data_IF_434656209199
#
_entry.id   IF_434656209199
#
_cell.length_a   1.000
_cell.length_b   1.000
_cell.length_c   1.000
_cell.angle_alpha   90.00
_cell.angle_beta   90.00
_cell.angle_gamma   90.00
#
_symmetry.space_group_name_H-M   'P 1'
#
loop_
_entity.id
_entity.type
_entity.pdbx_description
1 polymer ?
#
# COMPACT_ATOMS: atom_id res chain seq x y z
N UNK A 1 58.29 -18.57 9.47
CA UNK A 1 57.46 -18.88 8.83
C UNK A 1 56.93 -17.88 8.51
N UNK A 2 56.41 -17.38 7.31
CA UNK A 2 56.02 -16.91 6.40
C UNK A 2 54.02 -17.08 6.26
N UNK A 3 53.74 -15.94 6.36
CA UNK A 3 51.95 -15.83 6.14
C UNK A 3 51.53 -15.81 4.86
N UNK A 4 50.14 -16.61 4.68
CA UNK A 4 49.67 -16.83 3.64
C UNK A 4 49.61 -15.27 2.82
N UNK A 5 49.30 -15.31 1.52
CA UNK A 5 49.48 -14.46 0.63
C UNK A 5 47.60 -13.78 0.42
N UNK A 6 47.37 -12.64 0.72
CA UNK A 6 46.02 -12.21 0.25
C UNK A 6 45.48 -12.33 -0.79
N UNK A 7 44.30 -13.07 -0.84
CA UNK A 7 43.61 -13.59 -2.38
C UNK A 7 43.32 -11.54 -3.02
N UNK A 8 43.67 -11.23 -3.67
CA UNK A 8 42.69 -10.04 -4.70
C UNK A 8 41.21 -10.41 -4.56
N UNK A 9 40.61 -9.61 -3.99
CA UNK A 9 39.23 -8.89 -4.52
C UNK A 9 38.77 -9.46 -5.60
N UNK A 10 37.87 -9.85 -6.43
CA UNK A 10 37.95 -10.64 -7.69
C UNK A 10 37.02 -9.16 -8.28
N UNK A 11 37.29 -8.57 -9.43
CA UNK A 11 36.85 -7.35 -10.54
C UNK A 11 35.30 -7.83 -11.06
N UNK A 12 34.52 -9.40 -10.94
CA UNK A 12 33.79 -9.46 -11.03
C UNK A 12 32.81 -8.92 -10.24
N UNK A 13 32.86 -8.47 -9.02
CA UNK A 13 31.62 -8.12 -8.22
C UNK A 13 31.17 -6.49 -8.54
N UNK A 14 32.68 -5.73 -8.88
CA UNK A 14 32.15 -4.58 -9.41
C UNK A 14 31.50 -4.49 -10.56
N UNK A 15 31.54 -5.36 -11.93
CA UNK A 15 30.99 -5.36 -12.94
C UNK A 15 29.31 -5.38 -12.72
N UNK A 16 29.12 -6.63 -11.75
CA UNK A 16 27.36 -7.08 -11.41
C UNK A 16 27.07 -5.87 -10.59
N UNK A 17 27.52 -5.40 -9.86
CA UNK A 17 27.00 -4.54 -9.46
C UNK A 17 26.99 -2.89 -10.22
N UNK A 18 27.91 -2.46 -10.92
CA UNK A 18 27.89 -1.56 -11.94
C UNK A 18 25.98 -2.10 -13.02
N UNK A 19 26.37 -2.62 -13.09
CA UNK A 19 25.43 -3.55 -14.36
C UNK A 19 23.93 -3.33 -13.76
N UNK A 20 23.51 -3.63 -12.68
CA UNK A 20 22.84 -3.22 -11.38
C UNK A 20 22.12 -2.07 -11.63
N UNK A 21 23.29 -1.01 -11.13
CA UNK A 21 22.84 0.45 -11.42
C UNK A 21 22.26 0.94 -12.70
N UNK A 22 22.91 0.67 -13.22
CA UNK A 22 22.56 0.94 -14.83
C UNK A 22 20.69 0.72 -15.26
N UNK A 23 20.99 -0.55 -15.16
CA UNK A 23 19.72 -0.69 -15.33
C UNK A 23 18.38 -0.49 -14.46
N UNK A 24 19.43 -0.33 -13.42
CA UNK A 24 17.70 0.30 -12.25
C UNK A 24 17.83 1.85 -12.40
N UNK A 25 18.60 2.79 -13.14
CA UNK A 25 18.82 3.94 -14.06
C UNK A 25 17.59 3.82 -15.29
N UNK A 26 17.85 2.63 -15.98
CA UNK A 26 17.37 3.14 -17.18
C UNK A 26 15.59 2.67 -16.86
N UNK A 27 15.45 1.55 -16.22
CA UNK A 27 14.03 1.54 -15.31
C UNK A 27 13.30 2.56 -15.00
N UNK A 28 13.88 3.81 -13.87
CA UNK A 28 13.72 4.83 -13.42
C UNK A 28 13.56 5.90 -14.20
N UNK A 29 14.10 5.84 -15.64
CA UNK A 29 14.12 7.34 -16.66
C UNK A 29 12.90 6.41 -17.48
N UNK A 30 12.47 5.31 -17.70
CA UNK A 30 11.58 4.47 -18.59
C UNK A 30 9.62 4.89 -17.54
N UNK A 31 10.01 4.87 -16.41
CA UNK A 31 8.91 5.07 -15.56
C UNK A 31 8.50 6.44 -15.65
N UNK A 32 9.26 7.69 -15.37
CA UNK A 32 9.37 8.24 -15.18
C UNK A 32 8.31 8.95 -16.79
N UNK A 33 9.44 8.53 -18.14
CA UNK A 33 8.92 8.86 -19.45
C UNK A 33 7.30 8.40 -19.37
N UNK A 34 7.24 7.16 -18.81
CA UNK A 34 5.77 6.90 -19.38
C UNK A 34 4.79 7.83 -17.98
N UNK A 35 5.29 7.77 -16.80
CA UNK A 35 4.14 8.83 -15.83
C UNK A 35 4.23 10.19 -16.77
N UNK A 36 4.85 10.68 -16.90
CA UNK A 36 4.63 11.88 -17.82
C UNK A 36 3.84 11.58 -19.04
N UNK A 37 3.63 10.88 -19.84
CA UNK A 37 2.67 10.29 -21.06
C UNK A 37 1.48 10.36 -20.66
N UNK A 38 1.20 9.53 -19.33
CA UNK A 38 -0.14 9.37 -18.70
C UNK A 38 -0.73 10.31 -18.07
N UNK A 39 0.43 11.65 -17.65
CA UNK A 39 -0.12 12.33 -16.79
C UNK A 39 -0.79 13.58 -17.84
N UNK A 40 -1.90 14.37 -16.85
CA UNK A 40 -3.32 15.64 -17.59
C UNK A 40 -4.23 14.92 -18.24
N UNK A 41 -5.25 15.72 -18.44
CA UNK A 41 -6.58 15.38 -19.16
C UNK A 41 -6.46 14.54 -20.26
N UNK A 42 -5.47 15.27 -20.98
CA UNK A 42 -5.33 14.74 -22.76
C UNK A 42 -4.07 14.13 -23.07
N UNK A 43 -4.50 13.12 -23.64
CA UNK A 43 -3.31 11.89 -24.25
C UNK A 43 -2.73 13.27 -25.37
N UNK A 44 -1.24 13.15 -24.62
CA UNK A 44 -0.19 13.75 -25.93
C UNK A 44 0.20 12.38 -26.66
N UNK A 45 0.89 13.16 -27.92
CA UNK A 45 1.32 12.58 -28.86
C UNK A 45 2.21 11.21 -28.93
N UNK A 46 2.65 11.20 -28.04
CA UNK A 46 3.23 9.82 -27.38
C UNK A 46 2.25 8.78 -27.03
N UNK A 47 1.26 9.06 -25.98
CA UNK A 47 0.10 8.65 -25.48
C UNK A 47 -0.64 7.60 -26.73
N UNK A 48 -0.87 8.71 -27.67
CA UNK A 48 -1.54 8.18 -28.99
C UNK A 48 -0.86 7.33 -29.80
N UNK A 49 0.26 7.33 -30.11
CA UNK A 49 1.04 6.51 -30.67
C UNK A 49 1.10 5.05 -29.92
N UNK A 50 0.68 4.74 -28.78
CA UNK A 50 0.58 3.55 -27.89
C UNK A 50 -0.68 3.37 -28.02
N UNK A 51 -1.45 4.03 -28.52
CA UNK A 51 -3.16 3.25 -28.39
C UNK A 51 -3.75 1.71 -28.86
N UNK A 52 -2.85 1.86 -30.05
CA UNK A 52 -3.09 0.46 -30.97
C UNK A 52 -2.54 -1.00 -30.17
N UNK A 53 -1.52 -1.07 -29.00
CA UNK A 53 -1.15 -1.72 -28.42
C UNK A 53 -1.97 -1.47 -27.40
N UNK A 54 -3.20 -0.47 -26.85
CA UNK A 54 -3.77 -0.29 -25.33
C UNK A 54 -4.91 -0.93 -25.82
N UNK A 55 -5.27 -0.88 -27.23
CA UNK A 55 -6.90 -1.53 -27.68
C UNK A 55 -6.38 -3.58 -27.76
N UNK A 56 -5.15 -4.14 -27.79
CA UNK A 56 -4.75 -5.13 -27.56
C UNK A 56 -4.64 -5.92 -25.96
N UNK A 57 -4.21 -4.71 -25.40
CA UNK A 57 -4.45 -5.37 -24.13
C UNK A 57 -6.14 -4.97 -23.59
N UNK A 58 -6.51 -3.95 -24.17
CA UNK A 58 -7.96 -4.01 -23.71
C UNK A 58 -8.83 -5.29 -24.21
N UNK A 59 -8.58 -6.03 -25.17
CA UNK A 59 -9.33 -7.30 -25.86
C UNK A 59 -8.91 -8.30 -25.29
N UNK A 60 -7.16 -8.54 -24.96
CA UNK A 60 -7.17 -9.49 -23.58
C UNK A 60 -7.65 -9.36 -22.48
N UNK A 61 -7.75 -8.11 -21.67
CA UNK A 61 -8.58 -7.83 -20.83
C UNK A 61 -9.88 -8.28 -20.59
N UNK A 62 -10.49 -8.18 -21.32
CA UNK A 62 -12.04 -8.28 -22.18
C UNK A 62 -11.95 -9.72 -21.70
N UNK A 63 -11.37 -10.32 -23.17
CA UNK A 63 -11.40 -11.62 -23.36
C UNK A 63 -11.43 -12.59 -21.98
N UNK A 64 -10.51 -12.20 -20.99
CA UNK A 64 -9.91 -12.75 -19.79
C UNK A 64 -11.49 -12.55 -18.88
N UNK A 65 -12.10 -11.22 -19.07
CA UNK A 65 -12.74 -10.97 -17.87
C UNK A 65 -14.24 -12.36 -18.74
N UNK A 66 -14.55 -11.91 -19.82
CA UNK A 66 -15.79 -12.85 -20.37
C UNK A 66 -15.81 -14.48 -20.49
N UNK A 67 -14.36 -15.24 -19.70
CA UNK A 67 -14.23 -16.34 -20.04
C UNK A 67 -14.74 -16.47 -18.37
N UNK A 68 -14.93 -15.83 -17.33
CA UNK A 68 -15.46 -15.68 -16.37
C UNK A 68 -16.91 -15.68 -16.08
N UNK A 69 -17.49 -14.68 -16.95
CA UNK A 69 -18.76 -14.36 -17.09
C UNK A 69 -19.44 -15.36 -18.01
N UNK A 70 -18.99 -16.32 -18.38
CA UNK A 70 -19.35 -17.26 -19.41
C UNK A 70 -19.19 -18.59 -18.82
N UNK A 71 -19.16 -18.40 -17.69
CA UNK A 71 -18.21 -19.65 -16.85
C UNK A 71 -17.41 -20.97 -17.23
N UNK A 72 -16.51 -20.37 -18.49
CA UNK A 72 -15.81 -20.61 -18.82
C UNK A 72 -14.90 -21.05 -17.95
N UNK A 73 -14.36 -20.11 -16.65
CA UNK A 73 -13.47 -20.06 -15.58
C UNK A 73 -14.18 -19.96 -14.51
N UNK A 74 -13.53 -20.91 -13.33
CA UNK A 74 -14.80 -21.60 -12.66
C UNK A 74 -13.69 -19.71 -11.29
N UNK A 75 -15.52 -19.40 -11.12
CA UNK A 75 -15.56 -18.58 -9.84
C UNK A 75 -15.59 -18.29 -8.45
N UNK A 76 -14.23 -18.41 -8.08
CA UNK A 76 -14.78 -18.78 -5.72
C UNK A 76 -15.60 -17.87 -5.37
N UNK A 77 -15.69 -18.55 -4.27
CA UNK A 77 -16.43 -17.25 -3.38
C UNK A 77 -15.65 -17.55 -2.11
N UNK A 78 -15.88 -16.24 -1.34
CA UNK A 78 -15.33 -16.47 -0.36
C UNK A 78 -16.36 -17.11 1.16
N UNK A 79 -15.83 -17.47 1.88
CA UNK A 79 -16.95 -18.25 3.30
C UNK A 79 -17.60 -16.82 3.88
N UNK A 80 -17.00 -15.80 3.95
CA UNK A 80 -17.73 -14.51 4.44
C UNK A 80 -18.51 -13.47 3.34
N UNK A 81 -18.86 -12.31 3.68
CA UNK A 81 -18.94 -11.20 2.91
C UNK A 81 -17.59 -10.53 2.74
N UNK A 82 -17.16 -10.25 1.18
CA UNK A 82 -16.18 -9.88 0.86
C UNK A 82 -16.04 -8.42 -0.05
N UNK A 83 -15.81 -7.46 0.84
CA UNK A 83 -15.19 -6.30 0.16
C UNK A 83 -14.29 -6.11 -0.29
N UNK A 84 -13.70 -5.64 -1.87
CA UNK A 84 -12.63 -5.50 -2.56
C UNK A 84 -12.25 -3.95 -2.06
N UNK A 85 -11.19 -3.55 -2.08
CA UNK A 85 -10.72 -2.03 -2.08
C UNK A 85 -9.41 -2.25 -3.02
N UNK A 86 -9.38 -1.44 -3.97
CA UNK A 86 -8.68 -0.92 -5.01
C UNK A 86 -9.10 -0.31 -6.37
N UNK A 87 -8.28 0.16 -7.08
CA UNK A 87 -7.77 1.00 -8.27
C UNK A 87 -7.98 0.50 -9.69
N UNK A 88 -8.57 1.64 -10.10
CA UNK A 88 -8.97 1.50 -11.70
C UNK A 88 -7.35 1.96 -12.72
N UNK A 89 -6.30 2.68 -11.84
CA UNK A 89 -4.96 3.34 -12.45
C UNK A 89 -3.63 2.48 -11.77
N UNK A 90 -3.20 2.59 -12.83
CA UNK A 90 -1.86 1.90 -12.12
C UNK A 90 -1.00 2.78 -11.52
N UNK A 91 0.16 2.31 -10.38
CA UNK A 91 0.73 2.66 -9.58
C UNK A 91 -0.02 2.87 -8.15
N UNK A 92 0.54 3.10 -7.14
CA UNK A 92 0.26 3.58 -5.96
C UNK A 92 -1.41 4.40 -5.65
N UNK A 93 -2.35 4.47 -5.24
CA UNK A 93 -3.14 5.79 -5.01
C UNK A 93 -3.55 5.55 -3.60
N UNK A 94 -2.68 5.69 -2.92
CA UNK A 94 -3.20 5.18 -1.17
C UNK A 94 -4.17 4.35 -0.94
N UNK A 95 -3.94 3.29 -1.34
CA UNK A 95 -5.05 2.37 -0.66
C UNK A 95 -4.45 1.98 0.34
N UNK A 96 -3.62 1.50 0.75
CA UNK A 96 -3.02 1.02 2.09
C UNK A 96 -3.85 1.64 3.42
N UNK A 97 -3.58 3.00 3.29
CA UNK A 97 -4.14 4.22 4.53
C UNK A 97 -5.56 3.78 4.04
N UNK A 98 -5.96 3.60 3.04
CA UNK A 98 -7.70 3.38 2.79
C UNK A 98 -8.20 2.62 3.78
N UNK A 99 -7.30 1.32 3.43
CA UNK A 99 -7.76 -0.26 3.67
C UNK A 99 -7.57 -0.20 5.34
N UNK A 100 -6.41 0.55 6.00
CA UNK A 100 -6.50 0.86 7.59
C UNK A 100 -7.95 1.28 8.21
N UNK A 101 -8.24 2.65 7.47
CA UNK A 101 -9.07 3.04 7.73
C UNK A 101 -10.49 2.47 7.66
N UNK A 102 -10.71 1.92 6.59
CA UNK A 102 -11.95 1.34 6.51
C UNK A 102 -12.17 -0.17 7.42
N UNK A 103 -10.60 -0.78 8.06
CA UNK A 103 -10.81 -1.81 8.40
C UNK A 103 -11.05 -1.22 10.47
N UNK A 104 -11.11 0.29 10.43
CA UNK A 104 -11.12 0.98 11.95
C UNK A 104 -12.64 1.37 11.77
N UNK A 105 -12.98 1.86 10.31
CA UNK A 105 -14.82 1.67 10.39
C UNK A 105 -15.81 0.63 10.30
N UNK A 106 -15.28 -0.49 10.01
CA UNK A 106 -15.85 -1.65 9.84
C UNK A 106 -16.30 -2.15 11.18
N UNK A 107 -15.06 -1.94 12.08
CA UNK A 107 -14.72 -2.25 13.76
C UNK A 107 -15.87 -1.18 14.94
N UNK A 108 -15.99 0.19 14.35
CA UNK A 108 -16.90 0.76 14.95
C UNK A 108 -18.10 0.40 14.52
N UNK A 109 -18.51 -0.19 13.24
CA UNK A 109 -20.23 -0.66 13.01
C UNK A 109 -20.12 -2.27 13.51
N UNK A 110 -19.09 -3.09 14.00
CA UNK A 110 -19.42 -4.40 15.10
C UNK A 110 -19.16 -5.40 14.20
N UNK A 111 -18.20 -5.43 13.07
CA UNK A 111 -17.98 -5.90 12.24
C UNK A 111 -16.56 -6.52 13.05
N UNK A 112 -15.96 -8.13 12.88
CA UNK A 112 -14.64 -8.44 12.92
C UNK A 112 -13.82 -8.58 11.83
N UNK A 113 -13.53 -7.79 10.81
CA UNK A 113 -12.31 -7.80 9.63
C UNK A 113 -11.36 -8.83 9.56
N UNK A 114 -11.43 -9.26 8.72
CA UNK A 114 -9.95 -9.86 8.38
C UNK A 114 -9.37 -9.78 6.48
N UNK A 115 -8.43 -9.61 6.35
CA UNK A 115 -7.91 -9.02 4.99
C UNK A 115 -7.10 -10.07 4.60
N UNK A 116 -7.17 -10.24 2.98
CA UNK A 116 -6.57 -11.10 1.86
C UNK A 116 -5.81 -10.45 0.87
N UNK A 117 -4.26 -10.36 0.82
CA UNK A 117 -3.74 -9.44 0.09
C UNK A 117 -2.91 -10.56 -0.98
N UNK A 118 -2.37 -10.28 -2.30
CA UNK A 118 -1.61 -10.88 -3.25
C UNK A 118 0.28 -11.17 -2.56
N UNK A 119 0.32 -10.21 -1.59
CA UNK A 119 1.34 -9.82 -1.23
C UNK A 119 2.30 -9.89 -2.21
N UNK A 120 2.19 -8.40 -2.60
CA UNK A 120 2.97 -7.82 -4.38
C UNK A 120 4.44 -7.77 -3.89
N UNK A 121 5.28 -8.48 -4.69
CA UNK A 121 6.41 -7.95 -4.38
C UNK A 121 7.37 -9.29 -3.66
N UNK A 122 6.34 -10.18 -3.49
CA UNK A 122 6.95 -11.55 -2.78
C UNK A 122 7.79 -12.57 -3.60
N UNK A 123 8.71 -13.66 -3.53
CA UNK A 123 9.03 -14.54 -4.41
C UNK A 123 8.10 -15.87 -4.10
N UNK A 124 7.20 -16.23 -3.11
CA UNK A 124 6.52 -17.01 -3.20
C UNK A 124 4.55 -16.89 -3.40
N UNK A 125 4.47 -18.26 -4.04
CA UNK A 125 2.86 -17.93 -4.14
C UNK A 125 2.32 -18.83 -3.30
N UNK A 126 2.42 -19.48 -2.26
CA UNK A 126 1.62 -19.82 -1.34
C UNK A 126 0.78 -19.41 -0.79
N UNK A 127 -0.20 -19.67 0.06
CA UNK A 127 -0.52 -19.17 0.97
C UNK A 127 -0.19 -18.99 2.39
N UNK A 128 0.03 -17.83 3.42
CA UNK A 128 0.46 -17.96 4.38
C UNK A 128 0.35 -16.31 5.36
N UNK A 129 -0.31 -17.26 6.21
CA UNK A 129 -0.54 -15.84 7.32
C UNK A 129 0.41 -14.81 7.86
N UNK A 130 0.28 -13.24 8.01
CA UNK A 130 1.26 -12.58 7.94
C UNK A 130 1.40 -12.65 10.10
N UNK A 131 2.43 -12.62 10.55
CA UNK A 131 2.55 -11.90 11.53
C UNK A 131 3.31 -10.66 11.90
N UNK A 132 3.50 -10.54 13.32
CA UNK A 132 3.99 -9.44 13.29
C UNK A 132 5.71 -9.14 13.02
N UNK A 133 6.23 -10.29 13.35
CA UNK A 133 7.56 -10.11 12.56
C UNK A 133 7.73 -11.08 11.80
N UNK A 134 6.77 -11.00 10.71
CA UNK A 134 7.05 -11.71 9.37
C UNK A 134 8.05 -10.67 8.36
N UNK A 135 9.17 -10.88 7.98
CA UNK A 135 9.77 -10.33 6.93
C UNK A 135 8.94 -9.90 6.03
N UNK A 136 9.08 -8.65 5.42
CA UNK A 136 8.24 -8.18 4.07
C UNK A 136 8.49 -8.68 3.63
N UNK A 137 10.01 -9.43 2.83
CA UNK A 137 9.99 -9.65 1.59
C UNK A 137 9.54 -10.84 1.32
N UNK A 138 8.38 -11.73 2.42
CA UNK A 138 7.93 -12.88 2.71
C UNK A 138 6.75 -12.69 2.39
N UNK A 139 5.83 -11.88 3.19
CA UNK A 139 4.28 -11.69 3.03
C UNK A 139 4.17 -10.15 2.23
N UNK A 140 5.09 -9.52 1.98
CA UNK A 140 4.99 -7.93 1.67
C UNK A 140 4.71 -7.00 2.45
N UNK A 141 5.44 -6.06 1.78
CA UNK A 141 5.71 -4.59 2.63
C UNK A 141 4.26 -4.21 2.84
N UNK A 142 3.29 -3.97 1.94
CA UNK A 142 1.86 -3.21 2.15
C UNK A 142 0.94 -4.63 2.95
N UNK A 143 0.37 -5.71 3.04
CA UNK A 143 -0.02 -6.93 4.06
C UNK A 143 0.53 -6.33 5.75
N UNK A 144 1.82 -6.54 5.60
CA UNK A 144 3.09 -6.36 7.02
C UNK A 144 2.40 -5.13 7.67
N UNK A 145 2.50 -4.10 6.90
CA UNK A 145 1.97 -2.84 7.23
C UNK A 145 0.49 -2.97 7.72
N UNK A 146 -0.49 -3.28 6.82
CA UNK A 146 -1.91 -3.56 7.58
C UNK A 146 -2.30 -3.88 8.63
N UNK A 147 -1.85 -5.01 8.65
CA UNK A 147 -1.35 -6.06 9.86
C UNK A 147 -0.53 -5.40 11.22
N UNK A 148 0.22 -4.55 11.13
CA UNK A 148 0.55 -3.78 12.04
C UNK A 148 0.18 -2.74 12.89
N UNK A 149 -0.58 -2.05 11.89
CA UNK A 149 -1.30 -0.82 12.18
C UNK A 149 -3.17 -1.40 12.35
N UNK A 150 -3.45 -2.24 11.80
CA UNK A 150 -4.81 -2.79 11.89
C UNK A 150 -5.13 -3.83 13.32
N UNK A 151 -4.15 -4.41 13.54
CA UNK A 151 -4.04 -5.78 14.47
C UNK A 151 -5.33 -6.85 13.64
N UNK A 152 -5.68 -6.71 12.39
CA UNK A 152 -6.61 -7.65 11.78
C UNK A 152 -5.60 -9.17 11.33
N UNK A 153 -6.54 -9.84 11.23
CA UNK A 153 -5.87 -10.88 10.80
C UNK A 153 -5.40 -10.82 9.12
N UNK A 154 -4.29 -11.09 8.88
CA UNK A 154 -4.18 -11.07 7.17
C UNK A 154 -3.45 -12.06 6.83
N UNK A 155 -3.72 -12.73 5.43
CA UNK A 155 -3.66 -13.93 5.09
C UNK A 155 -2.95 -13.45 3.33
N UNK A 156 -1.58 -13.26 2.94
CA UNK A 156 -0.87 -13.32 1.62
C UNK A 156 -1.23 -15.02 0.80
N UNK A 157 -1.68 -14.51 -0.40
CA UNK A 157 -1.74 -15.84 -1.16
C UNK A 157 -1.73 -15.58 -2.83
N UNK A 158 -1.34 -15.76 -3.73
CA UNK A 158 -1.95 -16.18 -5.21
C UNK A 158 -3.15 -16.42 -5.45
N UNK A 159 -3.49 -17.02 -5.28
CA UNK A 159 -4.81 -17.91 -5.18
C UNK A 159 -5.34 -16.85 -3.87
N UNK A 160 -6.38 -16.21 -4.14
CA UNK A 160 -7.36 -15.02 -3.34
C UNK A 160 -8.60 -16.29 -1.97
N UNK A 161 -9.10 -17.36 -2.95
CA UNK A 161 -10.34 -17.86 -2.86
C UNK A 161 -9.42 -18.82 -1.30
N UNK A 162 -8.39 -19.22 -2.17
CA UNK A 162 -7.22 -20.41 -1.10
C UNK A 162 -7.21 -19.52 0.65
N UNK A 163 -6.66 -18.11 0.35
CA UNK A 163 -6.12 -17.60 1.17
C UNK A 163 -7.45 -17.14 2.13
N UNK A 164 -8.25 -16.77 1.73
CA UNK A 164 -9.74 -16.60 1.99
C UNK A 164 -9.95 -17.62 3.09
N UNK A 165 -10.17 -18.52 2.66
CA UNK A 165 -10.60 -20.29 3.05
C UNK A 165 -9.63 -20.13 4.48
N UNK A 166 -7.98 -19.92 4.06
CA UNK A 166 -7.05 -19.77 5.12
C UNK A 166 -7.55 -19.38 6.82
N UNK A 167 -7.52 -17.96 6.52
CA UNK A 167 -7.52 -16.83 7.26
C UNK A 167 -9.42 -17.24 8.19
N UNK A 168 -9.90 -17.56 7.39
CA UNK A 168 -11.49 -17.94 8.18
C UNK A 168 -11.12 -18.76 9.13
N UNK A 169 -10.65 -20.11 8.58
CA UNK A 169 -10.87 -21.36 9.12
C UNK A 169 -9.44 -21.18 10.58
N UNK A 170 -8.72 -20.14 10.36
CA UNK A 170 -7.51 -19.77 11.54
C UNK A 170 -8.48 -18.90 12.56
N UNK A 171 -9.35 -17.93 11.84
CA UNK A 171 -9.96 -17.01 12.87
C UNK A 171 -11.57 -17.11 12.47
N UNK A 172 -12.23 -18.23 13.31
CA UNK A 172 -13.71 -18.53 13.06
C UNK A 172 -14.52 -16.67 13.52
N UNK A 173 -14.35 -15.78 14.19
CA UNK A 173 -14.93 -14.64 14.74
C UNK A 173 -14.73 -13.88 13.79
N UNK A 174 -14.19 -13.75 12.55
CA UNK A 174 -13.88 -13.16 11.25
C UNK A 174 -15.62 -13.15 10.25
N UNK A 175 -16.19 -11.98 10.19
CA UNK A 175 -17.53 -11.97 9.47
C UNK A 175 -17.32 -11.07 8.67
N UNK A 176 -16.43 -10.90 7.82
CA UNK A 176 -16.05 -10.17 6.97
C UNK A 176 -14.59 -10.27 6.05
N UNK A 177 -14.32 -10.26 4.85
CA UNK A 177 -13.30 -9.92 4.58
C UNK A 177 -12.85 -8.64 3.53
N UNK A 178 -11.74 -8.23 3.75
CA UNK A 178 -11.09 -7.38 3.19
C UNK A 178 -10.24 -7.60 2.06
N UNK A 179 -10.48 -7.72 0.44
CA UNK A 179 -9.36 -7.39 -0.89
C UNK A 179 -8.87 -6.72 -1.16
N UNK A 180 -7.18 -6.10 -0.21
CA UNK A 180 -6.44 -5.36 -0.72
C UNK A 180 -5.83 -5.59 -2.57
N UNK A 181 -6.18 -4.40 -3.49
CA UNK A 181 -6.09 -5.04 -4.99
C UNK A 181 -6.49 -5.64 -5.48
N UNK A 182 -7.92 -6.12 -5.33
CA UNK A 182 -8.86 -7.34 -5.37
C UNK A 182 -9.51 -7.22 -7.06
N UNK A 183 -9.97 -6.14 -7.28
CA UNK A 183 -10.42 -5.73 -8.32
C UNK A 183 -10.68 -6.45 -10.42
N UNK A 184 -9.25 -6.29 -10.74
CA UNK A 184 -8.74 -7.49 -11.30
C UNK A 184 -8.62 -8.55 -11.15
N UNK A 185 -9.22 -9.38 -9.64
CA UNK A 185 -9.09 -10.66 -9.62
C UNK A 185 -10.11 -11.59 -10.06
N UNK A 186 -10.82 -11.77 -11.49
CA UNK A 186 -12.07 -12.45 -11.20
C UNK A 186 -12.09 -13.80 -10.82
N UNK A 187 -11.50 -13.89 -10.40
CA UNK A 187 -11.45 -15.61 -9.93
C UNK A 187 -12.12 -15.97 -8.59
N UNK A 188 -11.96 -14.58 -7.83
CA UNK A 188 -12.92 -14.52 -6.64
C UNK A 188 -14.07 -13.60 -7.25
N UNK A 189 -15.02 -13.99 -6.81
CA UNK A 189 -16.27 -13.19 -6.16
C UNK A 189 -16.17 -12.26 -5.00
N UNK A 190 -16.94 -11.22 -5.43
CA UNK A 190 -17.22 -10.36 -3.79
C UNK A 190 -18.28 -9.62 -4.22
N UNK A 191 -18.61 -9.15 -2.83
CA UNK A 191 -19.96 -8.71 -2.80
C UNK A 191 -20.42 -7.15 -2.72
N UNK A 192 -19.12 -6.40 -2.42
CA UNK A 192 -18.79 -4.62 -2.62
C UNK A 192 -17.33 -4.42 -2.96
N UNK A 193 -17.51 -3.09 -3.10
CA UNK A 193 -16.04 -2.77 -3.70
C UNK A 193 -15.83 -1.15 -2.93
N UNK A 194 -15.00 -0.52 -2.84
CA UNK A 194 -14.36 0.27 -2.89
C UNK A 194 -13.10 1.21 -4.00
N UNK A 195 -14.24 1.73 -4.86
CA UNK A 195 -12.82 2.08 -6.05
C UNK A 195 -12.08 3.58 -5.21
N UNK A 196 -11.02 3.56 -5.26
CA UNK A 196 -9.92 4.46 -4.51
C UNK A 196 -9.92 4.88 -5.58
N UNK A 197 -9.67 6.93 -5.75
CA UNK A 197 -8.82 7.68 -6.40
C UNK A 197 -7.82 8.45 -6.10
N UNK A 198 -6.77 8.66 -6.22
CA UNK A 198 -5.99 10.09 -5.47
C UNK A 198 -6.10 11.09 -6.92
N UNK A 199 -5.21 11.84 -6.75
CA UNK A 199 -5.69 13.36 -7.26
C UNK A 199 -5.17 13.12 -9.00
N UNK A 200 -4.49 11.90 -9.13
CA UNK A 200 -4.66 11.46 -10.61
C UNK A 200 -6.10 11.58 -11.33
N UNK A 201 -6.70 10.95 -10.49
CA UNK A 201 -8.30 10.56 -10.68
C UNK A 201 -7.50 9.34 -12.18
N UNK A 202 -8.56 9.27 -13.60
CA UNK A 202 -8.19 9.01 -14.32
C UNK A 202 -7.16 8.80 -15.62
N UNK A 203 -5.95 9.96 -15.09
CA UNK A 203 -5.28 10.31 -15.84
C UNK A 203 -5.46 10.94 -17.30
N UNK A 204 -5.09 10.35 -18.01
CA UNK A 204 -5.13 10.97 -19.66
C UNK A 204 -6.37 10.27 -20.25
N UNK A 205 -7.11 9.52 -19.29
CA UNK A 205 -8.28 8.52 -19.87
C UNK A 205 -8.07 7.10 -20.97
N UNK A 206 -6.79 6.92 -20.85
CA UNK A 206 -6.28 5.85 -22.06
C UNK A 206 -6.17 4.36 -20.84
N UNK A 207 -6.02 3.14 -21.72
CA UNK A 207 -5.73 2.38 -20.83
C UNK A 207 -4.07 2.09 -21.31
N UNK A 208 -3.62 1.02 -20.18
CA UNK A 208 -2.53 0.32 -20.39
C UNK A 208 -2.00 -0.09 -21.64
N UNK A 209 -0.93 -0.08 -22.21
CA UNK A 209 0.29 1.23 -22.20
C UNK A 209 0.06 2.65 -22.61
N UNK A 210 -1.01 3.17 -23.30
CA UNK A 210 -1.08 3.99 -23.68
C UNK A 210 -1.47 5.41 -22.66
N UNK A 211 -1.89 4.72 -21.63
CA UNK A 211 -2.94 5.67 -20.08
C UNK A 211 -2.45 4.78 -18.67
N UNK A 212 -2.40 5.24 -17.96
CA UNK A 212 -2.62 4.80 -16.64
C UNK A 212 -3.67 3.35 -16.25
N UNK A 213 -4.81 3.39 -16.87
CA UNK A 213 -5.99 2.83 -16.69
C UNK A 213 -5.44 1.64 -16.83
N UNK A 214 -5.73 0.13 -15.90
CA UNK A 214 -6.08 -0.87 -16.27
C UNK A 214 -7.33 -1.59 -16.39
N UNK A 215 -8.36 -0.96 -16.48
CA UNK A 215 -9.66 -1.23 -17.25
C UNK A 215 -10.75 0.17 -17.58
N UNK A 216 -11.36 0.27 -18.43
CA UNK A 216 -12.31 0.99 -18.58
C UNK A 216 -12.63 2.05 -17.05
N UNK A 217 -12.54 3.43 -17.23
CA UNK A 217 -13.59 4.04 -16.16
C UNK A 217 -15.14 3.59 -16.71
N UNK A 218 -15.97 3.15 -15.49
CA UNK A 218 -17.13 3.48 -15.86
C UNK A 218 -18.29 4.89 -16.18
N UNK A 219 -18.74 4.82 -16.67
CA UNK A 219 -19.91 5.85 -16.63
C UNK A 219 -21.15 6.26 -15.30
N UNK A 220 -20.78 5.01 -15.08
CA UNK A 220 -21.26 4.94 -13.53
C UNK A 220 -20.99 4.30 -12.63
N UNK A 221 -21.41 4.83 -11.31
CA UNK A 221 -20.99 3.84 -10.03
C UNK A 221 -21.67 2.58 -10.48
N UNK A 222 -20.68 1.41 -10.26
CA UNK A 222 -21.13 -0.10 -10.51
C UNK A 222 -22.27 -0.09 -8.97
N UNK A 223 -23.04 -0.74 -9.30
CA UNK A 223 -23.94 -1.65 -8.15
C UNK A 223 -23.40 -2.11 -6.90
N UNK A 224 -23.23 -1.98 -5.61
CA UNK A 224 -22.57 -2.47 -4.13
C UNK A 224 -21.25 -1.47 -4.60
N UNK A 225 -21.15 -0.59 -4.41
CA UNK A 225 -19.98 -0.49 -5.45
C UNK A 225 -19.83 1.39 -4.39
N UNK A 226 -18.77 1.63 -3.85
CA UNK A 226 -18.25 3.36 -3.10
C UNK A 226 -17.34 3.77 -4.11
N UNK A 227 -17.37 4.96 -4.43
CA UNK A 227 -15.63 5.29 -4.68
C UNK A 227 -15.74 6.69 -3.51
N UNK A 228 -14.23 6.33 -3.61
CA UNK A 228 -13.28 6.98 -2.21
C UNK A 228 -12.20 7.80 -2.74
N UNK A 229 -12.28 9.22 -2.81
CA UNK A 229 -11.16 10.00 -3.02
C UNK A 229 -10.41 10.39 -2.17
N UNK A 230 -9.25 9.77 -2.12
CA UNK A 230 -8.18 10.13 -1.50
C UNK A 230 -7.13 11.59 -1.57
N UNK A 231 -7.24 12.34 -2.02
CA UNK A 231 -7.07 13.56 -2.11
C UNK A 231 -8.13 14.94 -1.62
N UNK A 232 -9.24 15.04 -1.07
CA UNK A 232 -9.80 15.55 -0.72
C UNK A 232 -10.85 16.34 -1.81
N UNK A 233 -10.99 15.94 -2.85
CA UNK A 233 -11.75 16.20 -4.24
C UNK A 233 -11.59 15.41 -4.76
N UNK A 234 -12.88 15.02 -5.43
CA UNK A 234 -12.96 14.48 -6.76
C UNK A 234 -12.07 14.93 -8.02
N UNK A 235 -12.01 13.14 -8.53
CA UNK A 235 -10.82 13.70 -9.55
C UNK A 235 -11.21 12.97 -10.81
N UNK A 236 -12.38 12.25 -10.80
CA UNK A 236 -13.20 11.82 -12.23
C UNK A 236 -14.62 12.10 -11.93
N UNK A 237 -15.39 12.02 -13.00
CA UNK A 237 -16.64 12.32 -13.08
C UNK A 237 -17.60 11.49 -12.41
N UNK A 238 -17.12 10.39 -11.66
CA UNK A 238 -18.39 9.63 -10.85
C UNK A 238 -18.29 10.21 -9.53
N UNK A 239 -19.46 10.12 -9.13
CA UNK A 239 -20.08 10.33 -7.73
C UNK A 239 -19.31 9.65 -6.62
N UNK A 240 -18.97 10.47 -5.65
CA UNK A 240 -18.25 9.91 -4.46
C UNK A 240 -17.74 10.47 -3.42
N UNK A 241 -16.92 10.15 -2.43
CA UNK A 241 -17.23 10.81 -1.30
C UNK A 241 -15.22 11.35 -0.88
N UNK A 242 -15.21 11.65 0.06
CA UNK A 242 -13.71 12.29 -0.13
C UNK A 242 -13.19 11.87 1.26
N UNK A 243 -11.36 11.92 1.47
CA UNK A 243 -11.26 11.80 2.34
C UNK A 243 -9.91 12.52 2.04
N UNK A 244 -8.97 12.80 3.67
CA UNK A 244 -7.88 13.45 3.71
C UNK A 244 -7.03 12.28 4.18
N UNK A 245 -5.56 12.82 3.36
CA UNK A 245 -4.14 12.36 4.16
C UNK A 245 -3.90 13.49 4.69
N UNK A 246 -3.35 12.80 6.48
CA UNK A 246 -2.25 13.69 7.26
C UNK A 246 -1.22 12.43 7.79
N UNK A 247 -0.13 13.80 8.16
CA UNK A 247 1.07 12.94 8.93
C UNK A 247 0.69 13.24 10.21
N UNK A 248 0.33 11.24 10.87
CA UNK A 248 -0.12 11.09 12.42
C UNK A 248 1.31 11.74 13.13
N UNK A 249 1.26 10.65 14.28
CA UNK A 249 2.63 10.70 14.94
C UNK A 249 4.03 10.32 14.06
N UNK A 250 5.26 10.93 14.77
CA UNK A 250 6.42 10.77 14.60
C UNK A 250 7.22 9.24 15.73
N UNK A 251 7.63 8.48 15.60
CA UNK A 251 8.04 7.15 16.47
C UNK A 251 9.47 7.28 16.05
N UNK A 252 10.42 7.03 16.84
CA UNK A 252 11.70 6.35 16.93
C UNK A 252 11.57 4.71 16.49
N UNK A 253 12.01 4.38 15.27
CA UNK A 253 11.72 2.98 14.62
C UNK A 253 11.80 1.55 15.94
N UNK A 254 12.89 1.76 16.71
CA UNK A 254 12.16 0.52 17.94
C UNK A 254 10.80 0.71 18.21
N UNK A 255 10.62 1.71 18.57
CA UNK A 255 9.46 1.74 19.26
C UNK A 255 7.54 1.73 18.15
N UNK A 256 7.92 2.10 17.03
CA UNK A 256 6.95 1.93 15.75
C UNK A 256 6.91 0.42 15.91
N UNK A 257 8.14 -0.83 15.74
CA UNK A 257 8.48 -1.97 15.80
C UNK A 257 8.03 -2.49 16.83
N UNK A 258 8.30 -1.74 18.20
CA UNK A 258 7.33 -2.69 19.81
C UNK A 258 5.98 -2.58 19.40
N UNK A 259 4.94 -1.84 18.71
CA UNK A 259 3.64 -1.89 18.17
C UNK A 259 2.90 -0.49 19.33
N UNK A 260 3.89 0.21 19.57
CA UNK A 260 3.75 1.45 20.77
C UNK A 260 2.98 2.51 19.79
N UNK A 261 1.64 2.61 19.11
CA UNK A 261 1.38 3.62 18.64
C UNK A 261 0.81 4.60 19.74
N UNK A 262 0.75 5.91 19.34
CA UNK A 262 0.74 7.16 19.95
C UNK A 262 -0.63 7.62 20.48
N UNK A 263 -1.91 6.35 20.20
CA UNK A 263 -2.94 6.52 20.26
C UNK A 263 -3.49 5.34 20.98
N UNK A 264 -2.87 4.31 21.81
CA UNK A 264 -3.42 3.75 22.45
C UNK A 264 -3.76 3.83 24.45
N UNK A 265 -3.76 5.12 24.71
CA UNK A 265 -4.89 5.57 25.62
C UNK A 265 -5.70 5.29 25.57
N UNK A 266 -6.41 4.27 25.81
CA UNK A 266 -7.87 3.70 25.88
C UNK A 266 -8.30 2.20 26.36
N UNK A 267 -7.32 1.87 27.14
CA UNK A 267 -7.61 0.53 28.01
C UNK A 267 -6.75 0.57 29.31
N UNK A 268 -7.47 0.25 30.26
CA UNK A 268 -6.82 0.06 31.59
C UNK A 268 -5.90 -0.68 31.66
N UNK A 269 -4.59 -0.26 32.23
CA UNK A 269 -3.96 -1.26 33.54
C UNK A 269 -2.16 -1.67 32.65
N UNK A 270 -1.61 -0.72 33.09
CA UNK A 270 -0.42 -0.67 33.24
C UNK A 270 0.28 0.45 33.71
N UNK A 271 0.84 0.21 35.37
CA UNK A 271 1.25 1.15 36.29
C UNK A 271 2.45 2.39 35.50
N UNK A 272 2.20 3.33 36.23
CA UNK A 272 2.99 4.06 36.08
C UNK A 272 4.85 3.82 36.03
N UNK A 273 5.84 3.84 34.74
CA UNK A 273 6.99 4.28 35.01
C UNK A 273 7.65 4.29 33.14
N UNK A 274 8.27 5.36 33.03
CA UNK A 274 8.67 6.13 31.65
C UNK A 274 7.67 7.00 30.83
N UNK A 275 7.73 8.32 31.06
CA UNK A 275 7.17 9.00 30.59
C UNK A 275 7.06 8.99 28.70
N UNK A 276 5.94 7.97 27.95
CA UNK A 276 5.72 8.14 26.80
C UNK A 276 6.17 9.46 26.60
N UNK A 277 7.39 9.24 25.05
CA UNK A 277 7.96 10.37 24.36
C UNK A 277 6.79 11.03 23.62
N UNK A 278 6.66 12.12 24.46
CA UNK A 278 5.81 13.27 23.69
C UNK A 278 6.13 13.31 22.41
N UNK A 279 4.70 13.13 21.34
CA UNK A 279 4.53 13.30 20.00
C UNK A 279 5.94 13.59 19.51
N UNK A 280 6.41 12.89 18.83
CA UNK A 280 7.90 13.10 18.53
C UNK A 280 8.21 14.16 17.28
N UNK A 281 7.13 15.34 16.56
CA UNK A 281 7.13 16.21 16.10
C UNK A 281 7.60 17.10 16.72
N UNK A 282 7.40 17.76 17.83
CA UNK A 282 8.09 18.77 19.07
C UNK A 282 9.77 18.50 18.66
N UNK A 283 10.07 17.67 19.29
CA UNK A 283 11.71 16.87 19.48
C UNK A 283 12.61 17.30 17.39
N UNK A 284 11.78 17.08 16.53
CA UNK A 284 12.21 17.39 15.68
C UNK A 284 12.06 18.70 15.00
N UNK A 285 11.96 19.24 15.66
CA UNK A 285 11.82 21.24 15.39
C UNK A 285 13.02 21.65 15.29
N UNK A 286 13.15 22.44 13.80
CA UNK A 286 14.27 22.99 13.98
C UNK A 286 15.56 22.26 13.58
N UNK A 287 15.82 20.89 13.39
CA UNK A 287 16.57 20.18 12.78
C UNK A 287 16.37 19.76 11.48
N UNK A 288 17.57 19.32 10.97
CA UNK A 288 18.01 19.22 9.66
C UNK A 288 17.51 17.71 9.33
N UNK A 289 16.80 16.69 8.88
CA UNK A 289 16.76 15.39 8.43
C UNK A 289 16.64 15.19 7.44
N UNK A 290 17.65 13.89 7.04
CA UNK A 290 16.95 13.00 5.67
C UNK A 290 16.06 12.55 5.38
N UNK A 291 15.34 13.23 5.01
CA UNK A 291 13.91 12.35 4.26
C UNK A 291 14.23 11.60 3.66
N UNK A 292 13.88 10.09 3.81
CA UNK A 292 14.19 8.77 2.65
C UNK A 292 12.57 8.24 2.30
N UNK A 293 12.04 8.16 0.97
CA UNK A 293 10.91 7.75 0.73
C UNK A 293 11.11 6.61 -0.37
N UNK A 294 10.84 5.21 -0.42
CA UNK A 294 10.47 4.14 -1.47
C UNK A 294 8.81 4.46 -1.59
N UNK A 295 8.46 5.03 -2.46
CA UNK A 295 7.39 5.46 -2.72
C UNK A 295 7.03 5.46 -4.49
N UNK A 296 5.71 5.20 -4.89
CA UNK A 296 6.27 5.57 -6.10
C UNK A 296 5.89 7.05 -6.70
N UNK A 297 5.61 7.80 -5.79
CA UNK A 297 5.83 8.97 -5.63
C UNK A 297 5.97 9.82 -3.90
N UNK A 298 6.73 10.06 -3.75
CA UNK A 298 7.17 10.54 -2.70
C UNK A 298 7.12 11.92 -2.35
N UNK A 299 6.67 12.55 -3.30
CA UNK A 299 6.81 14.39 -3.39
C UNK A 299 5.86 14.31 -2.36
N UNK A 300 5.18 13.93 -2.26
CA UNK A 300 3.32 14.23 -1.11
C UNK A 300 4.01 14.15 0.27
N UNK A 301 4.91 12.86 0.03
CA UNK A 301 5.25 12.86 1.86
C UNK A 301 6.42 13.99 2.34
N UNK A 302 7.22 14.59 1.03
CA UNK A 302 8.34 15.17 1.80
C UNK A 302 7.52 16.56 1.51
N UNK A 303 6.71 17.47 1.20
CA UNK A 303 5.81 18.22 1.00
C UNK A 303 4.69 18.72 2.41
N UNK A 304 4.56 17.19 2.88
CA UNK A 304 3.34 16.94 4.17
C UNK A 304 5.01 17.43 5.22
N UNK A 305 6.39 16.86 5.34
CA UNK A 305 7.04 16.84 6.32
C UNK A 305 7.25 18.34 6.30
N UNK A 306 7.65 19.09 4.98
CA UNK A 306 7.70 20.50 5.40
C UNK A 306 6.60 21.58 5.87
N UNK A 307 5.73 20.70 5.69
CA UNK A 307 4.29 21.64 5.83
C UNK A 307 4.20 21.94 7.28
N UNK A 308 4.79 20.56 7.78
CA UNK A 308 5.20 20.75 9.54
C UNK A 308 6.66 21.57 10.07
N UNK A 309 7.00 22.17 9.18
CA UNK A 309 8.29 23.04 9.45
C UNK A 309 9.39 22.23 9.54
N UNK A 310 9.53 21.34 9.32
CA UNK A 310 10.51 20.07 9.08
C UNK A 310 11.39 20.53 7.94
N UNK A 311 13.25 20.79 8.13
CA UNK A 311 13.96 20.97 7.34
C UNK A 311 14.25 19.96 6.59
N UNK A 312 14.35 19.46 5.78
CA UNK A 312 14.75 17.98 5.07
C UNK A 312 15.69 18.20 3.95
N UNK A 313 16.74 17.30 3.73
CA UNK A 313 17.00 16.46 2.69
C UNK A 313 16.49 15.60 1.91
N UNK A 314 15.86 15.74 0.80
CA UNK A 314 15.41 14.84 0.17
C UNK A 314 15.72 13.77 -0.04
N UNK A 315 15.32 12.11 -0.36
CA UNK A 315 16.36 10.89 -0.73
C UNK A 315 15.00 10.29 -1.36
N UNK A 316 14.72 10.57 -2.34
CA UNK A 316 13.70 9.86 -2.85
C UNK A 316 14.35 8.41 -3.45
N UNK A 317 13.31 7.38 -3.25
CA UNK A 317 14.00 5.67 -3.15
C UNK A 317 12.76 5.87 -4.70
N UNK A 318 13.49 4.13 -4.98
CA UNK A 318 12.78 3.39 -5.95
C UNK A 318 11.37 2.86 -5.03
N UNK A 319 10.11 2.75 -5.93
CA UNK A 319 9.41 2.11 -4.95
C UNK A 319 9.44 0.50 -4.68
N UNK A 320 9.14 0.21 -3.32
CA UNK A 320 9.46 -1.02 -2.84
C UNK A 320 11.18 -1.33 -2.51
N UNK A 321 11.63 0.01 -2.40
CA UNK A 321 13.28 -0.36 -2.12
C UNK A 321 13.44 -0.88 -0.74
N UNK A 322 14.32 -1.93 -1.33
CA UNK A 322 14.54 -3.54 -0.09
C UNK A 322 15.47 -2.86 1.03
N UNK A 323 16.35 -1.35 1.30
CA UNK A 323 16.81 -1.19 2.62
C UNK A 323 18.12 -2.06 2.49
N UNK A 324 18.71 -2.56 1.44
CA UNK A 324 19.98 -3.25 2.01
C UNK A 324 20.49 -3.48 0.89
N UNK A 325 21.75 -2.59 0.72
CA UNK A 325 22.41 -2.10 1.98
C UNK A 325 21.53 -0.54 2.41
N UNK A 326 21.88 -0.40 3.21
CA UNK A 326 20.61 1.25 3.64
C UNK A 326 21.25 2.22 2.63
N UNK A 327 20.66 3.21 2.16
CA UNK A 327 20.32 4.31 1.25
C UNK A 327 21.41 5.17 1.11
N UNK A 328 21.24 5.37 2.90
CA UNK A 328 21.78 6.91 2.93
C UNK A 328 23.42 6.50 3.55
N UNK A 329 24.43 7.38 3.57
CA UNK A 329 25.68 7.19 3.65
C UNK A 329 26.23 6.89 5.33
N UNK A 330 26.84 6.20 5.24
CA UNK A 330 27.47 5.95 6.46
C UNK A 330 27.79 7.11 7.21
N UNK A 331 27.30 7.22 8.92
CA UNK A 331 27.64 8.39 9.70
C UNK A 331 26.44 9.57 9.60
N UNK A 332 25.29 8.89 8.97
CA UNK A 332 23.95 9.67 8.93
C UNK A 332 23.31 9.79 10.28
N UNK A 333 23.64 10.84 11.16
CA UNK A 333 22.66 10.47 12.34
C UNK A 333 21.38 10.68 12.60
N UNK A 334 20.53 11.15 11.35
CA UNK A 334 18.72 10.56 11.77
C UNK A 334 18.48 10.88 10.38
N UNK A 335 17.60 9.84 10.23
CA UNK A 335 16.44 9.54 8.75
C UNK A 335 15.39 10.19 9.33
N UNK A 336 13.86 10.44 8.24
CA UNK A 336 12.94 10.28 8.24
C UNK A 336 12.67 9.33 7.39
N UNK A 337 11.39 8.06 7.75
CA UNK A 337 11.15 7.06 6.85
C UNK A 337 9.40 7.27 6.61
N UNK A 338 8.45 6.64 5.75
CA UNK A 338 7.64 6.03 5.54
C UNK A 338 7.54 5.28 6.68
N UNK A 339 6.23 4.71 7.39
CA UNK A 339 5.89 3.06 7.26
C UNK A 339 5.85 2.25 6.50
N UNK A 340 5.93 2.58 4.94
CA UNK A 340 5.71 1.59 3.88
C UNK A 340 7.04 1.26 3.89
N UNK A 341 8.05 1.96 4.33
CA UNK A 341 9.15 1.98 4.36
C UNK A 341 10.19 1.17 5.73
N UNK A 342 9.71 1.73 6.92
CA UNK A 342 9.73 1.11 7.87
C UNK A 342 9.72 -0.36 8.72
N UNK A 343 8.91 -1.00 7.60
CA UNK A 343 8.25 -2.58 8.03
C UNK A 343 9.38 -3.43 6.92
N UNK A 344 10.23 -2.60 6.41
CA UNK A 344 11.46 -2.95 5.58
C UNK A 344 12.83 -2.71 6.44
N UNK A 345 13.00 -1.99 7.54
CA UNK A 345 13.74 -1.75 8.27
C UNK A 345 13.75 -2.05 9.80
N UNK A 346 14.24 -3.11 9.38
CA UNK A 346 14.41 -4.00 10.92
C UNK A 346 15.38 -3.19 12.34
N UNK A 347 15.04 -2.70 13.10
CA UNK A 347 16.12 -1.68 14.20
C UNK A 347 17.43 -2.34 14.58
N UNK A 348 17.70 -3.44 14.44
CA UNK A 348 19.32 -3.71 13.95
C UNK A 348 19.56 -3.96 12.97
N UNK A 349 18.63 -3.35 11.78
CA UNK A 349 19.71 -3.19 10.76
C UNK A 349 20.09 -1.93 10.12
N UNK A 350 20.14 -0.60 10.96
CA UNK A 350 19.94 0.25 10.97
C UNK A 350 21.42 0.93 11.80
N UNK A 351 22.07 0.21 12.49
CA UNK A 351 22.73 0.40 13.06
C UNK A 351 23.38 1.88 14.08
N UNK A 352 23.79 2.84 14.25
CA UNK A 352 23.74 4.27 14.77
C UNK A 352 22.43 5.26 13.99
N UNK A 353 22.36 5.27 12.99
CA UNK A 353 21.45 5.83 12.71
C UNK A 353 19.94 6.03 13.34
N UNK A 354 19.79 7.20 13.68
CA UNK A 354 18.52 7.12 14.78
C UNK A 354 17.41 7.11 13.44
N UNK A 355 16.37 6.34 13.19
CA UNK A 355 15.54 6.48 12.53
C UNK A 355 14.01 6.66 12.94
N UNK A 356 13.43 7.40 12.19
CA UNK A 356 12.19 8.16 12.77
C UNK A 356 11.34 7.30 12.07
N UNK A 357 9.99 7.31 12.08
CA UNK A 357 8.90 6.66 11.19
C UNK A 357 7.57 7.53 11.35
N UNK A 358 7.48 8.23 10.44
CA UNK A 358 6.30 9.51 10.28
C UNK A 358 5.02 8.50 9.84
N UNK A 359 3.83 8.12 10.83
CA UNK A 359 3.02 7.39 10.65
C UNK A 359 2.02 8.51 9.17
N UNK A 360 0.76 7.83 8.56
CA UNK A 360 -0.14 8.13 7.70
C UNK A 360 -1.11 7.69 7.62
N UNK A 361 -2.12 8.89 8.20
CA UNK A 361 -3.67 8.57 8.68
C UNK A 361 -4.18 8.68 7.20
N UNK A 362 -5.38 8.21 7.48
CA UNK A 362 -6.51 8.59 6.17
C UNK A 362 -7.45 8.95 6.90
N UNK A 363 -8.35 9.69 6.82
CA UNK A 363 -9.51 10.22 7.37
C UNK A 363 -10.52 10.30 6.43
N UNK A 364 -11.36 9.45 6.07
CA UNK A 364 -12.44 9.71 4.99
C UNK A 364 -13.65 10.78 5.91
N UNK A 365 -14.33 11.61 5.18
CA UNK A 365 -15.46 12.12 5.38
C UNK A 365 -16.72 11.54 6.19
N UNK A 366 -17.56 12.15 6.97
CA UNK A 366 -18.42 11.60 8.23
C UNK A 366 -19.50 10.71 7.41
N UNK A 367 -19.89 11.31 6.11
CA UNK A 367 -20.54 10.84 5.17
C UNK A 367 -20.63 9.22 4.75
N UNK A 368 -19.11 9.03 4.55
CA UNK A 368 -18.07 7.92 3.96
C UNK A 368 -18.38 6.47 5.16
N UNK A 369 -18.19 6.76 6.10
CA UNK A 369 -18.64 5.90 6.76
C UNK A 369 -20.36 5.41 7.05
N UNK A 370 -21.34 6.46 6.89
CA UNK A 370 -22.41 6.20 7.00
C UNK A 370 -22.78 5.58 5.93
N UNK A 371 -22.73 5.46 4.11
CA UNK A 371 -22.38 5.07 3.07
C UNK A 371 -21.83 3.66 3.38
N UNK A 372 -20.60 3.74 4.29
CA UNK A 372 -20.41 2.05 4.33
C UNK A 372 -21.34 1.31 5.13
N UNK A 373 -21.63 1.50 6.05
CA UNK A 373 -22.59 0.95 6.91
C UNK A 373 -23.86 0.63 6.18
N UNK A 374 -24.64 1.47 5.07
CA UNK A 374 -25.49 1.45 4.09
C UNK A 374 -25.23 -0.18 2.79
N UNK A 375 -23.81 -0.06 2.22
CA UNK A 375 -23.50 -0.93 1.96
C UNK A 375 -23.20 -2.10 2.28
N UNK A 376 -22.54 -1.98 3.43
CA UNK A 376 -22.68 -3.33 3.80
C UNK A 376 -23.64 -4.38 5.06
N UNK A 377 -24.44 -3.26 5.32
CA UNK A 377 -26.18 -3.79 5.68
C UNK A 377 -26.84 -5.11 5.33
N UNK A 378 -27.02 -5.85 4.04
CA UNK A 378 -27.91 -6.26 3.49
C UNK A 378 -26.58 -7.43 4.08
N UNK A 379 -25.43 -7.52 4.28
CA UNK A 379 -24.94 -9.08 4.47
C UNK A 379 -23.99 -9.17 5.85
N UNK A 380 -25.22 -8.77 6.78
CA UNK A 380 -24.71 -8.66 8.37
C UNK A 380 -26.08 -9.68 8.76
N UNK A 381 -26.73 -9.58 7.93
CA UNK A 381 -27.75 -10.92 8.57
C UNK A 381 -27.80 -12.28 8.07
N UNK A 382 -26.72 -12.15 7.43
CA UNK A 382 -26.96 -14.18 7.01
C UNK A 382 -26.37 -14.54 8.04
N UNK A 383 -25.00 -14.03 8.83
CA UNK A 383 -24.54 -15.19 10.15
C UNK A 383 -24.84 -15.17 11.42
N UNK A 384 -25.71 -14.92 11.56
CA UNK A 384 -26.72 -15.39 12.65
C UNK A 384 -27.05 -16.85 12.37
N UNK A 385 -26.44 -17.44 13.57
CA UNK A 385 -27.19 -18.97 13.50
C UNK A 385 -28.22 -19.67 13.88
#
# INVERSE_FOLDING_TARGET
MAGPPAVPATASGNRLRAGRRASARVRARIARCIAALWAGPQPRIGARLLQPLAWVYAALAGLHQALFRLGLRRVQQAPVPLLVVGNLVAGGAGKTPAVIALLALLRQQGWTPGVISRGHGRPGRAVQAVAWHSPAAEVGDEPLLIHRRSGAPVTVGADRGAAARALCAAHPGVDILLADDGLQHHALHHDMAVLVFDERGAGNGLRLPAGPLRQALPLQVPPHTLVLYTAGRASTALPGLTGTRRLGSVLPLAIWWAGQSAGSAGSAGATDTAAAPANGWPALRGRRLLAAAGLARPEPFFAMLQARGLQIDRLPLADHHGFNPLPWPAGTAEVIVTEKDAVKLPPAAVGATRVWVATLDFQPEPAFAKALRTLCAPFKNHHEP
#
